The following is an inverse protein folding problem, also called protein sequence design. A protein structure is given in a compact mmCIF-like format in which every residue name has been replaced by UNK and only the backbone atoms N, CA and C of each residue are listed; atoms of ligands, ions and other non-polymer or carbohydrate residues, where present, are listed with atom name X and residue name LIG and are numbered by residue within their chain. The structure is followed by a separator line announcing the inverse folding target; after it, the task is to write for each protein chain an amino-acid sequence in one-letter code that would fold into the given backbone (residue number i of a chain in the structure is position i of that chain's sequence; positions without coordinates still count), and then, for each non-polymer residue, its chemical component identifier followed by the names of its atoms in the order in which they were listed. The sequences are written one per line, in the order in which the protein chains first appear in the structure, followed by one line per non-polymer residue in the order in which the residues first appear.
data_IF_079129950401
#
_entry.id   IF_079129950401
#
_cell.length_a   1.000
_cell.length_b   1.000
_cell.length_c   1.000
_cell.angle_alpha   90.00
_cell.angle_beta   90.00
_cell.angle_gamma   90.00
#
_symmetry.space_group_name_H-M   'P 1'
#
loop_
_entity.id
_entity.type
_entity.pdbx_description
1 polymer ?
#
# COMPACT_ATOMS: atom_id res chain seq x y z
N UNK A 1 35.14 26.28 -36.15
CA UNK A 1 34.67 26.08 -34.94
C UNK A 1 34.10 24.99 -34.82
N UNK A 2 34.56 24.02 -33.62
CA UNK A 2 33.62 22.84 -33.15
C UNK A 2 33.30 23.03 -31.96
N UNK A 3 31.50 22.97 -31.93
CA UNK A 3 31.33 23.59 -30.20
C UNK A 3 30.79 22.06 -29.83
N UNK A 4 31.89 22.14 -28.64
CA UNK A 4 31.30 20.59 -28.17
C UNK A 4 29.68 21.16 -26.81
N UNK A 5 29.26 20.68 -26.89
CA UNK A 5 28.25 20.04 -26.31
C UNK A 5 28.72 19.44 -24.72
N UNK A 6 28.82 20.00 -23.51
CA UNK A 6 28.47 19.28 -22.59
C UNK A 6 26.96 19.02 -21.75
N UNK A 7 26.70 17.82 -21.71
CA UNK A 7 25.69 17.52 -21.01
C UNK A 7 25.91 17.70 -19.75
N UNK A 8 24.92 18.39 -19.43
CA UNK A 8 24.67 18.76 -17.56
C UNK A 8 23.67 17.63 -17.37
N UNK A 9 23.51 16.80 -16.80
CA UNK A 9 22.91 15.99 -16.12
C UNK A 9 23.43 15.26 -14.74
N UNK A 10 23.00 16.06 -14.07
CA UNK A 10 22.95 15.35 -12.48
C UNK A 10 21.49 15.24 -12.82
N UNK A 11 21.59 13.93 -12.65
CA UNK A 11 19.93 13.54 -12.30
C UNK A 11 20.00 13.10 -10.95
N UNK A 12 20.06 13.30 -9.70
CA UNK A 12 20.17 13.14 -7.90
C UNK A 12 18.78 11.61 -8.26
N UNK A 13 19.04 10.29 -9.02
CA UNK A 13 18.51 9.68 -8.83
C UNK A 13 18.33 8.81 -7.23
N UNK A 14 17.36 9.34 -6.05
CA UNK A 14 17.66 8.37 -5.16
C UNK A 14 17.68 6.71 -5.54
N UNK A 15 18.78 6.44 -5.39
CA UNK A 15 18.73 4.82 -5.52
C UNK A 15 18.06 4.18 -4.49
N UNK A 16 16.92 4.22 -4.40
CA UNK A 16 15.92 3.17 -3.66
C UNK A 16 16.07 1.81 -4.17
N UNK A 17 16.72 0.88 -2.76
CA UNK A 17 17.52 0.16 -2.71
C UNK A 17 16.22 -0.90 -3.18
N UNK A 18 16.62 -1.93 -4.21
CA UNK A 18 15.16 -2.98 -4.63
C UNK A 18 14.88 -3.32 -2.90
N UNK A 19 13.53 -2.95 -2.98
CA UNK A 19 13.08 -4.18 -1.50
C UNK A 19 13.20 -5.44 -1.56
N UNK A 20 14.14 -5.69 -0.10
CA UNK A 20 14.49 -7.33 -0.28
C UNK A 20 13.53 -7.57 0.91
N UNK A 21 13.16 -9.07 0.49
CA UNK A 21 12.25 -10.37 1.14
C UNK A 21 13.30 -10.65 2.07
N UNK A 22 13.26 -11.06 3.38
CA UNK A 22 13.12 -11.73 3.91
C UNK A 22 12.49 -12.93 5.15
N UNK A 23 13.21 -13.96 4.62
CA UNK A 23 12.19 -15.41 4.40
C UNK A 23 12.69 -15.73 6.34
N UNK A 24 13.87 -15.19 6.93
CA UNK A 24 13.56 -15.22 8.73
C UNK A 24 13.57 -14.12 9.22
N UNK A 25 12.75 -13.40 9.54
CA UNK A 25 13.22 -12.45 10.63
C UNK A 25 13.58 -12.43 12.24
N UNK A 26 14.74 -12.06 12.07
CA UNK A 26 15.62 -11.34 13.66
C UNK A 26 14.64 -10.21 14.32
N UNK A 27 14.21 -10.35 15.51
CA UNK A 27 13.69 -8.96 15.78
C UNK A 27 14.78 -8.31 16.62
N UNK A 28 14.40 -6.92 15.98
CA UNK A 28 15.69 -5.82 16.15
C UNK A 28 15.15 -5.31 17.26
N UNK A 29 16.40 -4.86 17.86
CA UNK A 29 15.87 -4.15 19.15
C UNK A 29 15.15 -2.42 19.23
N UNK A 30 14.38 -2.88 19.77
CA UNK A 30 13.58 -1.25 19.47
C UNK A 30 14.10 0.18 20.61
N UNK A 31 14.57 0.61 19.93
CA UNK A 31 14.92 2.11 20.51
C UNK A 31 14.33 3.00 19.91
N UNK A 32 13.65 3.32 21.05
CA UNK A 32 12.28 4.53 20.15
C UNK A 32 13.00 5.83 20.01
N UNK A 33 13.32 6.31 19.22
CA UNK A 33 14.05 8.17 18.92
C UNK A 33 13.19 8.92 18.13
N UNK A 34 13.22 10.10 18.63
CA UNK A 34 12.32 10.92 18.81
C UNK A 34 12.71 11.90 17.19
N UNK A 35 13.72 11.42 16.78
CA UNK A 35 14.36 12.07 15.77
C UNK A 35 13.63 11.13 14.95
N UNK A 36 13.10 10.14 14.62
CA UNK A 36 12.70 9.67 13.58
C UNK A 36 10.85 8.99 13.77
N UNK A 37 10.78 9.27 13.05
CA UNK A 37 8.80 9.61 13.35
C UNK A 37 7.97 8.49 12.36
N UNK A 38 7.50 7.51 12.81
CA UNK A 38 6.10 7.12 12.23
C UNK A 38 4.95 7.48 12.34
N UNK A 39 4.33 7.81 11.09
CA UNK A 39 3.14 9.12 11.09
C UNK A 39 1.83 8.66 11.23
N UNK A 40 2.06 7.70 9.87
CA UNK A 40 0.77 7.14 9.11
C UNK A 40 0.71 5.58 8.58
N UNK A 41 -0.34 5.11 8.28
CA UNK A 41 -0.31 4.15 7.60
C UNK A 41 -1.18 3.80 6.66
N UNK A 42 -1.09 3.39 5.32
CA UNK A 42 -2.47 3.49 4.49
C UNK A 42 -2.57 1.86 3.99
N UNK A 43 -3.58 1.27 4.16
CA UNK A 43 -3.52 -0.03 3.59
C UNK A 43 -4.87 -0.03 2.69
N UNK A 44 -4.51 -0.80 1.53
CA UNK A 44 -5.70 -0.56 0.62
C UNK A 44 -5.86 -1.90 -0.28
N UNK A 45 -6.23 -2.96 -0.57
CA UNK A 45 -6.70 -4.46 -0.92
C UNK A 45 -7.35 -3.48 -2.04
N UNK A 46 -6.52 -4.28 -3.07
CA UNK A 46 -6.88 -4.32 -4.47
C UNK A 46 -7.53 -5.80 -5.11
N UNK A 47 -8.98 -5.71 -5.18
CA UNK A 47 -9.26 -7.00 -5.25
C UNK A 47 -10.10 -6.93 -6.84
N UNK A 48 -10.19 -8.20 -8.27
CA UNK A 48 -10.42 -8.04 -9.33
C UNK A 48 -11.91 -7.44 -9.33
N UNK A 49 -13.03 -7.03 -8.53
CA UNK A 49 -14.14 -6.85 -8.45
C UNK A 49 -14.02 -5.65 -7.48
N UNK A 50 -14.79 -4.05 -8.25
CA UNK A 50 -14.92 -3.21 -7.33
C UNK A 50 -15.68 -3.59 -6.21
N UNK A 51 -15.40 -3.00 -4.78
CA UNK A 51 -16.78 -2.82 -3.68
C UNK A 51 -17.63 -2.33 -4.19
N UNK A 52 -18.68 -3.17 -4.01
CA UNK A 52 -20.28 -2.95 -4.54
C UNK A 52 -20.82 -3.60 -5.56
N UNK A 53 -19.69 -4.35 -6.37
CA UNK A 53 -19.70 -4.59 -7.67
C UNK A 53 -19.45 -6.73 -7.54
N UNK A 54 -19.81 -6.80 -6.08
CA UNK A 54 -20.07 -8.42 -5.89
C UNK A 54 -21.12 -8.77 -6.62
N UNK A 55 -20.89 -9.78 -6.97
CA UNK A 55 -22.14 -11.14 -8.40
C UNK A 55 -21.72 -11.97 -6.80
N UNK A 56 -22.92 -12.33 -6.16
CA UNK A 56 -23.10 -13.19 -5.05
C UNK A 56 -22.57 -14.45 -5.19
N UNK A 57 -21.21 -14.42 -5.12
CA UNK A 57 -20.07 -15.65 -4.91
C UNK A 57 -20.34 -16.45 -4.16
N UNK A 58 -20.54 -17.40 -3.79
CA UNK A 58 -20.97 -18.39 -2.25
C UNK A 58 -19.49 -19.30 -2.27
N UNK A 59 -18.94 -18.43 -1.31
CA UNK A 59 -17.75 -19.80 -0.67
C UNK A 59 -17.56 -18.55 0.48
N UNK A 60 -17.23 -18.01 1.99
CA UNK A 60 -17.32 -18.99 2.96
C UNK A 60 -18.14 -18.83 4.27
N UNK A 61 -19.24 -19.44 4.55
CA UNK A 61 -19.74 -19.66 5.81
C UNK A 61 -19.27 -18.44 6.74
N UNK A 62 -20.24 -17.83 7.40
CA UNK A 62 -21.87 -18.35 8.30
C UNK A 62 -22.45 -17.55 8.07
N UNK A 63 -23.64 -17.11 7.68
CA UNK A 63 -24.81 -16.63 8.79
C UNK A 63 -26.55 -17.11 8.11
N UNK A 64 -27.16 -18.09 9.12
CA UNK A 64 -28.50 -17.59 8.99
C UNK A 64 -29.54 -17.11 7.59
N UNK A 65 -29.85 -18.40 7.26
CA UNK A 65 -31.52 -18.61 6.24
C UNK A 65 -32.46 -17.79 6.68
N UNK A 66 -32.71 -16.80 6.17
CA UNK A 66 -34.05 -15.75 6.36
C UNK A 66 -34.45 -14.90 4.74
N UNK A 67 -35.40 -15.67 4.46
CA UNK A 67 -35.98 -15.35 3.19
C UNK A 67 -37.06 -14.29 3.71
N UNK A 68 -36.89 -12.93 3.32
CA UNK A 68 -37.44 -11.51 3.95
C UNK A 68 -37.50 -10.91 2.83
N UNK A 69 -38.54 -9.81 1.60
CA UNK A 69 -38.86 -8.73 1.15
C UNK A 69 -37.77 -7.65 0.78
N UNK A 70 -38.02 -7.38 0.08
CA UNK A 70 -38.06 -5.83 -0.73
C UNK A 70 -38.26 -5.08 0.57
N UNK A 71 -37.75 -4.26 1.21
CA UNK A 71 -37.99 -3.06 1.37
C UNK A 71 -36.97 -1.71 1.17
N UNK A 72 -37.35 -0.82 0.59
CA UNK A 72 -36.58 0.02 -0.18
C UNK A 72 -36.28 0.79 1.06
N UNK A 73 -35.08 0.88 0.62
CA UNK A 73 -33.89 1.63 1.89
C UNK A 73 -33.81 3.32 1.27
N UNK A 74 -35.30 4.05 1.76
CA UNK A 74 -35.28 5.68 1.77
C UNK A 74 -34.60 5.93 3.10
N UNK A 75 -33.45 5.35 3.33
CA UNK A 75 -32.41 5.87 4.25
C UNK A 75 -31.61 6.58 3.34
N UNK A 76 -31.19 7.93 4.15
CA UNK A 76 -30.31 9.16 3.26
C UNK A 76 -29.29 8.93 3.40
N UNK A 77 -28.65 8.21 1.89
CA UNK A 77 -27.19 7.81 1.41
C UNK A 77 -26.87 9.10 2.11
N UNK A 78 -25.77 9.16 3.51
CA UNK A 78 -25.67 9.92 3.97
C UNK A 78 -24.09 10.96 2.86
N UNK A 79 -24.16 11.65 2.78
CA UNK A 79 -22.98 12.45 1.32
C UNK A 79 -21.53 11.86 1.79
N UNK A 80 -21.41 11.08 3.08
CA UNK A 80 -19.84 11.07 3.55
C UNK A 80 -19.75 9.07 2.58
N UNK A 81 -20.65 8.78 2.81
CA UNK A 81 -20.56 7.65 2.44
C UNK A 81 -20.03 7.41 0.64
N UNK A 82 -20.77 8.63 -0.76
CA UNK A 82 -20.56 9.01 -1.51
C UNK A 82 -19.14 9.67 -1.87
N UNK A 83 -18.61 10.52 -0.74
CA UNK A 83 -17.19 10.30 -0.89
C UNK A 83 -16.01 9.47 -0.39
N UNK A 84 -16.65 7.92 0.45
CA UNK A 84 -15.68 7.51 0.66
C UNK A 84 -15.90 6.57 -0.46
N UNK A 85 -16.98 6.34 -1.49
CA UNK A 85 -16.77 5.58 -2.59
C UNK A 85 -16.36 6.15 -3.64
N UNK A 86 -16.22 7.65 -3.86
CA UNK A 86 -15.53 8.61 -4.57
C UNK A 86 -14.07 8.45 -4.52
N UNK A 87 -13.33 8.33 -3.23
CA UNK A 87 -12.28 7.84 -2.92
C UNK A 87 -11.35 6.40 -3.01
N UNK A 88 -11.86 5.05 -2.77
CA UNK A 88 -12.19 3.96 -3.11
C UNK A 88 -11.87 3.69 -4.51
N UNK A 89 -13.19 4.07 -5.73
CA UNK A 89 -12.81 4.42 -7.13
C UNK A 89 -11.56 5.27 -7.42
N UNK A 90 -11.14 6.32 -6.83
CA UNK A 90 -9.42 7.12 -7.27
C UNK A 90 -8.63 5.85 -6.85
N UNK A 91 -8.30 5.28 -5.88
CA UNK A 91 -7.32 4.46 -5.27
C UNK A 91 -7.15 3.64 -6.57
N UNK A 92 -8.31 2.96 -6.56
CA UNK A 92 -8.77 1.71 -7.58
C UNK A 92 -8.11 2.09 -8.84
N UNK A 93 -8.46 3.36 -9.34
CA UNK A 93 -8.51 3.45 -10.93
C UNK A 93 -6.24 4.47 -10.81
N UNK A 94 -5.85 4.61 -9.45
CA UNK A 94 -4.73 4.99 -9.36
C UNK A 94 -3.69 3.65 -9.62
N UNK A 95 -3.94 2.96 -8.18
CA UNK A 95 -3.10 1.81 -8.65
C UNK A 95 -3.17 0.65 -10.27
N UNK A 96 -4.17 0.84 -11.16
CA UNK A 96 -4.92 0.12 -12.39
C UNK A 96 -3.82 1.12 -13.20
N UNK A 97 -3.86 2.14 -12.94
CA UNK A 97 -3.45 2.82 -13.65
C UNK A 97 -2.23 2.56 -14.93
N UNK A 98 -2.19 2.03 -16.16
CA UNK A 98 -1.12 1.68 -16.92
C UNK A 98 -1.37 -0.14 -17.20
N UNK A 99 -2.47 -0.43 -16.55
CA UNK A 99 -3.05 -2.07 -16.48
C UNK A 99 -4.20 -2.25 -17.34
N UNK A 100 -3.73 -1.88 -18.72
CA UNK A 100 -4.56 -1.91 -19.81
C UNK A 100 -5.22 -3.69 -19.84
N UNK A 101 -4.47 -4.59 -20.25
CA UNK A 101 -5.27 -6.02 -20.46
C UNK A 101 -5.27 -6.36 -18.95
N UNK A 102 -6.50 -7.51 -18.92
CA UNK A 102 -7.08 -7.96 -17.89
C UNK A 102 -5.63 -8.75 -17.25
N UNK A 103 -4.72 -9.35 -17.74
CA UNK A 103 -3.78 -10.09 -17.48
C UNK A 103 -3.05 -9.06 -16.72
N UNK A 104 -2.63 -7.70 -16.59
CA UNK A 104 -1.85 -6.34 -16.22
C UNK A 104 -2.68 -6.00 -14.81
N UNK A 105 -4.33 -6.56 -15.48
CA UNK A 105 -5.00 -5.67 -13.54
C UNK A 105 -4.63 -7.18 -12.87
N UNK A 106 -4.72 -8.48 -13.19
CA UNK A 106 -4.53 -9.34 -12.46
C UNK A 106 -2.98 -9.40 -11.57
N UNK A 107 -2.04 -8.99 -12.17
CA UNK A 107 -0.82 -8.88 -11.70
C UNK A 107 -0.91 -7.70 -10.66
N UNK A 108 -1.86 -6.96 -10.98
CA UNK A 108 -2.07 -5.90 -9.77
C UNK A 108 -2.54 -5.90 -8.58
N UNK A 109 -3.23 -7.41 -8.57
CA UNK A 109 -4.76 -7.60 -7.44
C UNK A 109 -3.49 -8.03 -6.59
N UNK A 110 -3.66 -7.13 -4.97
CA UNK A 110 -3.00 -7.62 -4.01
C UNK A 110 -3.19 -6.61 -2.52
N UNK A 111 -2.87 -6.51 -1.53
CA UNK A 111 -2.48 -5.95 -0.36
C UNK A 111 -1.49 -5.08 -0.69
N UNK A 112 -2.01 -3.21 -0.74
CA UNK A 112 -1.23 -2.47 -0.62
C UNK A 112 -0.49 -1.51 0.73
N UNK A 113 0.12 -1.45 0.82
CA UNK A 113 0.85 -0.93 2.28
C UNK A 113 1.04 0.55 1.85
N UNK A 114 0.86 1.73 2.20
CA UNK A 114 1.48 2.86 2.46
C UNK A 114 2.15 3.57 3.55
N UNK A 115 3.46 3.69 4.05
CA UNK A 115 4.05 3.88 4.95
C UNK A 115 4.51 5.58 5.19
N UNK A 116 4.06 6.44 5.85
CA UNK A 116 4.24 7.92 6.05
C UNK A 116 5.30 7.74 7.31
N UNK A 117 6.37 8.30 7.04
CA UNK A 117 7.38 8.72 8.21
C UNK A 117 8.00 9.77 7.74
N UNK A 118 9.21 10.34 8.98
CA UNK A 118 9.45 11.73 9.08
C UNK A 118 10.87 11.95 9.71
N UNK A 119 12.00 12.20 9.18
CA UNK A 119 13.47 12.03 10.01
C UNK A 119 13.65 13.76 9.77
N UNK A 120 13.80 13.81 11.06
CA UNK A 120 14.14 15.41 11.78
C UNK A 120 15.41 16.00 11.71
N UNK A 121 16.49 14.52 12.00
CA UNK A 121 18.13 14.52 11.40
C UNK A 121 18.10 13.58 9.91
N UNK A 122 19.47 13.93 9.29
CA UNK A 122 19.87 13.37 8.35
C UNK A 122 20.12 11.79 8.49
N UNK A 123 20.06 10.98 8.13
CA UNK A 123 20.73 9.19 8.55
C UNK A 123 20.10 8.53 8.11
N UNK A 124 20.89 7.62 7.76
CA UNK A 124 20.60 6.38 6.93
C UNK A 124 19.42 5.66 7.95
N UNK A 125 18.37 5.30 6.88
CA UNK A 125 17.23 4.50 7.46
C UNK A 125 16.78 3.43 6.50
N UNK A 126 16.46 2.34 7.53
CA UNK A 126 15.76 0.75 6.80
C UNK A 126 14.55 0.99 7.28
N UNK A 127 13.30 1.21 6.36
CA UNK A 127 12.03 1.10 7.10
C UNK A 127 11.80 -0.52 6.47
N UNK A 128 11.21 -0.87 7.76
CA UNK A 128 11.10 -2.57 7.58
C UNK A 128 9.65 -2.54 7.64
N UNK A 129 8.71 -3.35 6.76
CA UNK A 129 7.57 -3.95 7.12
C UNK A 129 7.45 -5.65 7.60
N UNK A 130 7.53 -5.99 8.83
CA UNK A 130 6.81 -7.79 9.35
C UNK A 130 5.67 -8.05 9.00
N UNK A 131 5.04 -8.83 8.90
CA UNK A 131 3.86 -9.11 8.43
C UNK A 131 3.94 -10.78 8.73
N UNK A 132 2.90 -11.45 9.14
CA UNK A 132 2.64 -12.72 9.33
C UNK A 132 1.40 -13.27 8.76
N UNK A 133 1.19 -14.28 7.78
CA UNK A 133 -0.16 -14.90 7.44
C UNK A 133 -0.38 -15.83 8.33
N UNK A 134 -1.78 -16.40 8.28
CA UNK A 134 -2.72 -16.53 9.11
C UNK A 134 -2.28 -18.59 8.82
N UNK A 135 -2.28 -18.56 7.93
CA UNK A 135 -2.17 -20.18 7.23
C UNK A 135 -0.19 -20.59 7.59
N UNK A 136 0.56 -19.57 8.23
CA UNK A 136 2.24 -19.84 7.93
C UNK A 136 2.52 -19.77 9.67
N UNK A 137 1.33 -19.48 10.41
CA UNK A 137 1.89 -19.92 11.85
C UNK A 137 2.61 -18.81 12.39
N UNK A 138 4.18 -19.66 12.95
CA UNK A 138 4.84 -18.57 13.63
C UNK A 138 5.59 -18.45 12.68
N UNK A 139 5.98 -18.36 11.21
CA UNK A 139 6.93 -17.54 10.47
C UNK A 139 6.46 -16.08 10.09
N UNK A 140 7.35 -15.67 10.24
CA UNK A 140 7.47 -14.15 10.11
C UNK A 140 7.76 -13.64 8.83
N UNK A 141 8.12 -12.97 7.74
CA UNK A 141 8.53 -12.55 6.54
C UNK A 141 8.11 -11.28 6.80
N UNK A 142 9.61 -10.19 6.20
CA UNK A 142 9.93 -8.83 6.47
C UNK A 142 10.15 -8.75 4.90
N UNK A 143 10.04 -7.57 4.51
CA UNK A 143 10.21 -6.83 3.37
C UNK A 143 11.05 -5.22 3.75
N UNK A 144 11.85 -4.93 3.42
CA UNK A 144 12.77 -3.67 4.00
C UNK A 144 13.55 -3.16 2.26
N UNK A 145 13.43 -1.45 2.74
CA UNK A 145 13.87 -0.38 1.56
C UNK A 145 14.81 0.23 2.59
N UNK A 146 15.85 0.64 2.29
CA UNK A 146 17.04 1.08 2.28
C UNK A 146 17.06 2.60 2.08
N UNK A 147 17.36 3.48 2.93
CA UNK A 147 16.92 5.31 2.54
C UNK A 147 18.75 5.78 3.13
N UNK A 148 19.49 6.17 2.29
CA UNK A 148 20.60 6.85 2.06
C UNK A 148 20.51 8.45 2.78
N UNK A 149 21.02 8.96 3.50
CA UNK A 149 21.32 10.43 3.62
C UNK A 149 19.98 11.22 4.11
N UNK A 150 18.71 10.57 4.21
CA UNK A 150 17.43 10.91 4.21
C UNK A 150 16.76 12.05 5.37
N UNK A 151 16.25 13.24 5.24
CA UNK A 151 15.58 14.21 6.05
C UNK A 151 14.22 14.56 5.71
N UNK A 152 13.03 15.25 6.59
CA UNK A 152 12.08 15.66 5.95
C UNK A 152 11.10 14.37 6.40
N UNK A 153 10.18 14.73 5.37
CA UNK A 153 8.77 13.80 5.23
C UNK A 153 8.75 12.36 3.67
N UNK A 154 8.56 11.69 4.06
CA UNK A 154 8.64 10.36 3.42
C UNK A 154 7.32 9.64 2.77
N UNK A 155 7.01 9.26 1.89
CA UNK A 155 6.93 8.03 1.68
C UNK A 155 7.28 6.83 1.24
N UNK A 156 6.85 5.40 1.30
CA UNK A 156 7.09 4.29 1.17
C UNK A 156 5.99 3.64 0.64
#
# INVERSE_FOLDING_TARGET
MLLTLLPLASALGRTQEQPRLLDRVVPLPMALNQDFRFRKTKLYLLTENAPGQEKSSATDSTQGRTKGGKLASTAPSSKSTTVQDASIRFERQYRLFGAVTKLDQRERIGNYFDFFWHARRAADLTVRLEYRQEKLHAHVQAQEISYSNVRGSHKT
#
